data_IF_184295055294
#
_entry.id   IF_184295055294
#
_cell.length_a   1.000
_cell.length_b   1.000
_cell.length_c   1.000
_cell.angle_alpha   90.00
_cell.angle_beta   90.00
_cell.angle_gamma   90.00
#
_symmetry.space_group_name_H-M   'P 1'
#
loop_
_entity.id
_entity.type
_entity.pdbx_description
1 polymer ?
#
# COMPACT_ATOMS: atom_id res chain seq x y z
N UNK A 1 -8.49 -34.86 -4.85
CA UNK A 1 -7.73 -34.52 -5.19
C UNK A 1 -7.13 -32.66 -4.69
N UNK A 2 -6.05 -33.40 -4.74
CA UNK A 2 -5.32 -32.12 -3.52
C UNK A 2 -4.66 -31.03 -5.04
N UNK A 3 -5.23 -30.04 -5.01
CA UNK A 3 -4.27 -29.09 -5.49
C UNK A 3 -3.80 -28.28 -4.65
N UNK A 4 -3.04 -28.68 -4.54
CA UNK A 4 -1.59 -27.17 -4.15
C UNK A 4 -1.66 -26.21 -4.61
N UNK A 5 -1.48 -25.14 -3.87
CA UNK A 5 -1.89 -23.72 -4.83
C UNK A 5 -0.50 -23.17 -5.18
N UNK A 6 -0.70 -23.31 -6.70
CA UNK A 6 0.67 -22.58 -7.39
C UNK A 6 1.46 -21.40 -6.81
N UNK A 7 2.49 -21.69 -6.25
CA UNK A 7 3.78 -20.70 -5.84
C UNK A 7 3.77 -19.36 -7.38
N UNK A 8 3.08 -18.36 -6.93
CA UNK A 8 3.34 -17.35 -7.82
C UNK A 8 4.78 -17.22 -7.74
N UNK A 9 5.54 -17.13 -8.57
CA UNK A 9 7.08 -16.75 -8.68
C UNK A 9 7.02 -15.00 -8.88
N UNK A 10 7.25 -14.89 -8.09
CA UNK A 10 7.83 -13.11 -8.35
C UNK A 10 9.04 -12.40 -8.68
N UNK A 11 9.50 -11.95 -9.64
CA UNK A 11 10.64 -11.47 -10.11
C UNK A 11 10.89 -9.85 -9.89
N UNK A 12 11.92 -9.73 -9.63
CA UNK A 12 12.21 -7.81 -8.96
C UNK A 12 12.91 -7.51 -10.58
N UNK A 13 12.96 -6.24 -9.58
CA UNK A 13 13.07 -4.93 -11.43
C UNK A 13 14.13 -5.17 -11.67
N UNK A 14 15.94 -6.21 -11.33
CA UNK A 14 16.58 -6.27 -11.29
C UNK A 14 17.09 -7.26 -12.71
N UNK A 15 15.86 -8.87 -12.22
CA UNK A 15 16.05 -9.79 -13.25
C UNK A 15 15.11 -9.50 -14.50
N UNK A 16 13.92 -8.50 -14.65
CA UNK A 16 13.23 -7.63 -15.84
C UNK A 16 13.44 -6.87 -16.10
N UNK A 17 14.70 -6.05 -15.70
CA UNK A 17 16.03 -5.53 -16.76
C UNK A 17 16.81 -6.36 -17.42
N UNK A 18 17.34 -6.78 -16.65
CA UNK A 18 18.40 -8.14 -17.52
C UNK A 18 17.92 -9.26 -18.36
N UNK A 19 16.49 -9.31 -18.48
CA UNK A 19 15.58 -10.31 -19.16
C UNK A 19 15.70 -8.96 -20.38
N UNK A 20 15.32 -8.08 -20.07
CA UNK A 20 15.22 -7.35 -21.59
C UNK A 20 16.28 -6.76 -22.48
N UNK A 21 17.07 -6.69 -21.41
CA UNK A 21 18.78 -6.15 -22.04
C UNK A 21 19.04 -7.38 -23.05
N UNK A 22 18.51 -8.73 -22.87
CA UNK A 22 18.90 -10.08 -23.27
C UNK A 22 17.98 -10.07 -24.54
N UNK A 23 17.04 -10.06 -24.21
CA UNK A 23 16.06 -9.78 -25.10
C UNK A 23 16.33 -8.57 -26.59
N UNK A 24 17.32 -7.27 -26.21
CA UNK A 24 17.53 -6.60 -27.27
C UNK A 24 18.58 -6.77 -27.98
N UNK A 25 19.46 -7.99 -27.08
CA UNK A 25 20.94 -8.33 -27.76
C UNK A 25 20.86 -9.47 -28.57
N UNK A 26 19.97 -10.54 -28.07
CA UNK A 26 19.49 -11.84 -28.74
C UNK A 26 18.22 -12.23 -29.62
N UNK A 27 17.10 -11.43 -29.19
CA UNK A 27 15.95 -11.53 -29.27
C UNK A 27 15.22 -12.23 -28.59
N UNK A 28 14.26 -12.27 -28.42
CA UNK A 28 12.78 -12.95 -27.84
C UNK A 28 12.99 -14.93 -27.98
N UNK A 29 13.60 -15.33 -29.22
CA UNK A 29 13.15 -16.51 -29.19
C UNK A 29 14.63 -16.95 -28.41
N UNK A 30 15.96 -16.57 -28.66
CA UNK A 30 17.06 -16.74 -28.06
C UNK A 30 16.92 -16.57 -26.30
N UNK A 31 16.35 -15.56 -25.63
CA UNK A 31 16.15 -15.20 -24.35
C UNK A 31 15.33 -16.37 -23.70
N UNK A 32 14.75 -16.57 -24.38
CA UNK A 32 13.61 -18.11 -23.56
C UNK A 32 14.38 -18.92 -23.51
N UNK A 33 14.74 -19.50 -24.28
CA UNK A 33 15.59 -20.84 -24.10
C UNK A 33 17.08 -20.25 -23.23
N UNK A 34 17.66 -19.52 -22.96
CA UNK A 34 18.91 -19.09 -21.99
C UNK A 34 17.77 -19.03 -20.93
N UNK A 35 16.85 -17.79 -20.50
CA UNK A 35 16.38 -17.93 -19.06
C UNK A 35 15.40 -18.43 -18.48
N UNK A 36 15.04 -19.34 -19.39
CA UNK A 36 13.63 -20.37 -18.82
C UNK A 36 12.68 -19.48 -18.49
N UNK A 37 12.67 -18.09 -18.52
CA UNK A 37 11.00 -17.46 -18.36
C UNK A 37 9.81 -18.39 -18.72
N UNK A 38 8.79 -17.97 -18.17
CA UNK A 38 7.38 -18.14 -19.21
C UNK A 38 7.07 -17.09 -20.23
N UNK A 39 7.22 -16.98 -21.47
CA UNK A 39 7.11 -16.37 -22.79
C UNK A 39 5.89 -15.28 -22.05
N UNK A 40 5.43 -15.56 -21.67
CA UNK A 40 3.71 -14.49 -21.23
C UNK A 40 4.23 -13.57 -20.43
N UNK A 41 5.15 -14.16 -19.12
CA UNK A 41 5.93 -12.73 -18.33
C UNK A 41 6.94 -12.07 -19.42
N UNK A 42 8.10 -12.68 -20.38
CA UNK A 42 8.69 -11.58 -21.10
C UNK A 42 8.13 -11.09 -21.94
N UNK A 43 7.16 -11.55 -22.55
CA UNK A 43 5.98 -10.48 -23.22
C UNK A 43 5.54 -9.22 -22.68
N UNK A 44 4.90 -9.30 -21.30
CA UNK A 44 4.39 -8.38 -19.78
C UNK A 44 5.44 -7.49 -20.26
N UNK A 45 6.68 -7.42 -19.57
CA UNK A 45 7.86 -6.89 -19.22
C UNK A 45 7.94 -5.99 -20.54
N UNK A 46 8.46 -6.80 -21.78
CA UNK A 46 8.88 -6.20 -23.20
C UNK A 46 7.31 -4.80 -23.58
N UNK A 47 6.55 -5.51 -22.91
CA UNK A 47 4.74 -4.22 -22.62
C UNK A 47 5.26 -3.21 -21.96
N UNK A 48 6.13 -3.11 -20.97
CA UNK A 48 6.24 -2.10 -19.84
C UNK A 48 8.19 -1.60 -19.82
N UNK A 49 8.67 -2.09 -21.11
CA UNK A 49 9.87 -2.34 -20.92
C UNK A 49 9.86 -0.51 -20.34
N UNK A 50 9.66 0.47 -21.08
CA UNK A 50 10.05 2.10 -20.45
C UNK A 50 9.97 2.61 -19.41
N UNK A 51 8.56 1.61 -18.59
CA UNK A 51 8.45 2.32 -17.27
C UNK A 51 9.34 1.18 -16.70
N UNK A 52 9.84 -0.20 -16.86
CA UNK A 52 10.73 -0.45 -16.07
C UNK A 52 12.10 -0.10 -15.92
N UNK A 53 12.18 0.60 -17.21
CA UNK A 53 13.91 1.18 -17.36
C UNK A 53 13.91 2.70 -16.74
N UNK A 54 12.20 3.33 -16.45
CA UNK A 54 12.33 4.44 -15.84
C UNK A 54 12.17 4.41 -14.17
N UNK A 55 11.86 3.70 -13.77
CA UNK A 55 12.17 3.28 -12.19
C UNK A 55 12.96 3.28 -11.16
N UNK A 56 12.96 4.45 -10.29
CA UNK A 56 13.88 4.72 -9.62
C UNK A 56 14.39 3.77 -8.54
N UNK A 57 13.37 3.41 -7.91
CA UNK A 57 13.02 2.81 -6.58
C UNK A 57 14.21 1.57 -6.55
N UNK A 58 14.06 0.48 -5.51
CA UNK A 58 14.93 -0.34 -5.31
C UNK A 58 14.71 -1.44 -6.48
N UNK A 59 15.96 -1.64 -6.80
CA UNK A 59 16.18 -3.28 -7.71
C UNK A 59 15.71 -4.19 -7.49
N UNK A 60 15.63 -4.64 -5.99
CA UNK A 60 14.78 -5.95 -5.36
C UNK A 60 13.84 -5.43 -5.20
N UNK A 61 12.75 -4.40 -5.80
CA UNK A 61 11.64 -4.35 -5.42
C UNK A 61 10.56 -5.75 -6.34
N UNK A 62 10.03 -5.87 -6.25
CA UNK A 62 8.76 -6.64 -7.17
C UNK A 62 7.93 -5.96 -8.25
N UNK A 63 7.67 -5.13 -7.40
CA UNK A 63 6.69 -3.74 -7.92
C UNK A 63 7.24 -2.36 -9.07
N UNK A 64 6.99 -2.20 -9.81
CA UNK A 64 7.19 -0.59 -10.94
C UNK A 64 6.48 0.65 -9.87
N UNK A 65 5.34 -0.01 -9.27
CA UNK A 65 4.55 1.76 -7.89
C UNK A 65 5.33 1.51 -6.92
N UNK A 66 6.73 2.78 -6.99
CA UNK A 66 6.75 3.48 -5.72
C UNK A 66 5.54 4.31 -4.98
N UNK A 67 5.47 4.06 -4.08
CA UNK A 67 4.45 5.18 -3.06
C UNK A 67 2.85 4.72 -3.21
N UNK A 68 2.83 4.23 -1.57
CA UNK A 68 1.25 4.83 -1.25
C UNK A 68 -0.04 4.41 -1.95
N UNK A 69 -0.14 3.83 -1.45
CA UNK A 69 -2.04 3.35 -1.60
C UNK A 69 -2.87 4.66 -1.36
N UNK A 70 -2.99 5.20 -2.08
CA UNK A 70 -4.04 6.68 -2.58
C UNK A 70 -4.84 6.70 -1.14
N UNK A 71 -4.58 8.03 -1.05
CA UNK A 71 -5.54 8.19 0.47
C UNK A 71 -6.68 8.94 0.27
N UNK A 72 -7.26 7.78 1.03
CA UNK A 72 -8.76 7.28 1.06
C UNK A 72 -9.46 8.61 1.88
N UNK A 73 -8.73 9.15 2.78
CA UNK A 73 -9.41 10.55 3.98
C UNK A 73 -8.92 11.81 2.71
N UNK A 74 -9.87 12.42 1.97
CA UNK A 74 -10.15 13.77 1.54
C UNK A 74 -9.18 15.11 2.30
N UNK A 75 -9.33 14.76 3.43
CA UNK A 75 -9.03 16.04 4.46
C UNK A 75 -7.33 15.76 5.21
N UNK A 76 -6.74 14.54 4.58
CA UNK A 76 -5.44 13.99 5.37
C UNK A 76 -4.48 14.82 5.81
N UNK A 77 -4.13 16.15 5.45
CA UNK A 77 -3.52 17.60 5.85
C UNK A 77 -4.08 17.59 6.74
N UNK A 78 -5.45 18.32 7.07
CA UNK A 78 -6.13 18.86 8.45
C UNK A 78 -5.66 17.51 9.55
N UNK A 79 -5.96 16.45 9.02
CA UNK A 79 -5.80 15.36 10.36
C UNK A 79 -4.19 15.25 10.78
N UNK A 80 -3.31 15.15 9.67
CA UNK A 80 -2.14 15.29 10.19
C UNK A 80 -2.08 16.49 11.16
N UNK A 81 -2.16 17.54 10.98
CA UNK A 81 -2.29 18.85 11.80
C UNK A 81 -2.40 18.27 13.05
N UNK A 82 -3.45 18.19 13.56
CA UNK A 82 -4.70 17.51 14.83
C UNK A 82 -3.23 16.40 15.37
N UNK A 83 -3.47 15.61 14.85
CA UNK A 83 -1.94 14.17 15.03
C UNK A 83 -0.82 15.10 15.62
N UNK A 84 -0.34 16.17 14.57
CA UNK A 84 0.98 16.65 15.46
C UNK A 84 0.84 17.59 16.79
N UNK A 85 -0.36 18.49 16.47
CA UNK A 85 -0.49 19.42 17.22
C UNK A 85 -0.90 18.56 18.90
N UNK A 86 -1.58 17.15 19.11
CA UNK A 86 -1.84 16.32 20.23
C UNK A 86 -0.38 15.87 20.28
N UNK A 87 0.50 16.28 19.78
CA UNK A 87 1.71 15.43 20.19
C UNK A 87 2.88 16.84 20.52
N UNK A 88 2.52 17.62 19.81
CA UNK A 88 2.57 19.14 20.71
C UNK A 88 2.85 19.40 22.38
N UNK A 89 1.27 18.84 22.32
CA UNK A 89 0.95 19.01 23.42
C UNK A 89 0.65 18.02 24.89
N UNK A 90 1.78 17.31 24.41
CA UNK A 90 2.18 15.64 25.06
C UNK A 90 0.68 14.73 25.11
N UNK A 91 -0.11 14.94 24.71
CA UNK A 91 -1.54 14.31 24.89
C UNK A 91 -1.69 13.01 23.96
N UNK A 92 -2.12 11.81 25.14
CA UNK A 92 -1.90 10.50 23.88
C UNK A 92 -2.65 10.53 22.86
N UNK A 93 -2.03 10.30 21.79
CA UNK A 93 -2.83 9.99 20.54
C UNK A 93 -3.05 8.76 20.04
N UNK A 94 -4.85 8.41 20.40
CA UNK A 94 -5.28 7.14 20.16
C UNK A 94 -6.45 7.61 18.78
N UNK A 95 -6.34 6.20 18.12
CA UNK A 95 -7.62 6.06 16.99
C UNK A 95 -8.72 6.82 17.18
N UNK A 96 -9.52 6.84 18.47
CA UNK A 96 -10.50 7.19 19.24
C UNK A 96 -10.24 8.63 18.92
N UNK A 97 -9.69 9.34 19.53
CA UNK A 97 -9.52 11.36 18.92
C UNK A 97 -9.14 11.39 17.51
N UNK A 98 -8.91 10.45 17.17
CA UNK A 98 -8.65 11.00 15.31
C UNK A 98 -10.54 10.68 14.98
N UNK A 99 -11.11 9.75 15.64
CA UNK A 99 -12.44 9.34 15.02
C UNK A 99 -12.90 10.64 15.41
N UNK A 100 -13.16 11.13 16.89
CA UNK A 100 -13.63 12.22 17.36
C UNK A 100 -13.35 13.49 16.68
N UNK A 101 -12.73 13.53 16.15
CA UNK A 101 -11.62 14.66 15.14
C UNK A 101 -12.43 15.06 13.81
N UNK A 102 -12.92 13.59 13.21
CA UNK A 102 -13.28 13.01 12.11
C UNK A 102 -15.33 13.66 12.05
N UNK A 103 -15.85 13.06 13.29
CA UNK A 103 -16.59 13.20 13.68
C UNK A 103 -17.26 15.02 13.66
N UNK A 104 -16.49 15.20 14.47
CA UNK A 104 -16.55 16.70 14.42
C UNK A 104 -16.42 17.87 13.48
N UNK A 105 -16.04 17.21 12.88
CA UNK A 105 -15.42 18.66 11.74
C UNK A 105 -15.64 17.98 10.22
N UNK A 106 -15.94 16.98 9.72
CA UNK A 106 -16.05 16.08 8.65
C UNK A 106 -17.13 15.17 8.51
N UNK A 107 -17.96 14.98 9.36
CA UNK A 107 -19.36 13.85 9.55
C UNK A 107 -20.19 13.58 8.62
N UNK A 108 -19.98 14.88 8.01
CA UNK A 108 -20.60 14.44 6.18
C UNK A 108 -20.12 12.95 5.14
N UNK A 109 -18.90 13.59 5.48
CA UNK A 109 -17.87 12.31 4.93
C UNK A 109 -17.90 10.57 5.57
N UNK A 110 -18.05 11.34 6.98
CA UNK A 110 -18.11 10.06 7.96
C UNK A 110 -19.12 9.17 7.74
N UNK A 111 -20.58 9.79 7.12
CA UNK A 111 -21.45 9.03 7.18
C UNK A 111 -21.75 8.31 5.44
N UNK A 112 -21.17 9.16 4.77
CA UNK A 112 -21.05 8.69 3.55
C UNK A 112 -19.80 7.31 3.06
N UNK A 113 -18.87 7.49 4.32
CA UNK A 113 -17.78 6.56 4.03
C UNK A 113 -18.51 5.05 4.92
N UNK A 114 -19.04 5.54 6.06
CA UNK A 114 -20.22 4.02 6.87
C UNK A 114 -21.58 3.64 5.58
N UNK A 115 -22.19 4.23 4.93
CA UNK A 115 -23.20 3.77 4.23
C UNK A 115 -22.69 2.82 3.10
N UNK A 116 -21.26 3.10 2.48
CA UNK A 116 -20.72 2.45 1.59
C UNK A 116 -20.35 0.85 2.03
N UNK A 117 -20.88 0.50 3.61
CA UNK A 117 -20.09 -0.82 3.77
C UNK A 117 -21.05 -1.40 4.06
N UNK A 118 -20.77 -2.62 4.38
CA UNK A 118 -22.04 -4.05 4.40
C UNK A 118 -22.55 -3.70 5.79
N UNK A 119 -22.20 -3.27 6.94
CA UNK A 119 -22.59 -3.33 8.06
C UNK A 119 -22.23 -2.06 8.71
N UNK A 120 -22.81 -1.18 10.04
CA UNK A 120 -22.35 -0.71 10.97
C UNK A 120 -21.10 -1.13 11.65
N UNK A 121 -20.90 -2.24 11.86
CA UNK A 121 -20.24 -2.66 12.49
C UNK A 121 -18.94 -3.53 11.76
N UNK A 122 -19.19 -3.72 10.09
CA UNK A 122 -18.26 -3.17 9.04
C UNK A 122 -17.39 -1.98 8.59
N UNK A 123 -18.58 -1.16 8.85
CA UNK A 123 -17.85 -0.03 8.71
C UNK A 123 -16.94 1.09 10.02
N UNK A 124 -17.64 0.38 11.28
CA UNK A 124 -16.43 0.74 12.17
C UNK A 124 -15.39 0.45 12.15
N UNK A 125 -15.05 -0.89 12.06
CA UNK A 125 -14.11 -1.93 11.65
C UNK A 125 -12.77 -1.26 10.82
N UNK A 126 -13.75 -0.82 9.21
CA UNK A 126 -13.02 -0.19 8.48
C UNK A 126 -12.38 1.06 8.90
N UNK A 127 -13.48 1.85 9.23
CA UNK A 127 -12.69 3.16 9.66
C UNK A 127 -11.38 3.08 10.59
N UNK A 128 -11.74 2.46 11.77
CA UNK A 128 -10.36 2.37 12.59
C UNK A 128 -9.48 1.45 11.75
N UNK A 129 -9.65 0.65 11.39
CA UNK A 129 -8.26 0.10 10.50
C UNK A 129 -7.65 1.38 9.48
N UNK A 130 -8.49 2.15 8.92
CA UNK A 130 -8.35 3.09 8.21
C UNK A 130 -7.35 3.92 8.42
N UNK A 131 -7.46 4.39 10.21
CA UNK A 131 -6.92 5.63 11.30
C UNK A 131 -5.69 4.90 11.44
N UNK A 132 -5.70 3.69 11.72
CA UNK A 132 -4.61 2.99 12.17
C UNK A 132 -3.61 2.98 11.17
N UNK A 133 -3.74 2.76 10.31
CA UNK A 133 -3.11 2.81 8.47
C UNK A 133 -2.78 4.27 8.31
N UNK A 134 -3.59 5.28 8.80
CA UNK A 134 -3.29 6.21 8.76
C UNK A 134 -1.90 7.32 9.66
N UNK A 135 -2.12 6.53 10.70
CA UNK A 135 -1.06 7.30 11.78
C UNK A 135 0.09 6.51 11.69
N UNK A 136 0.32 4.75 11.18
CA UNK A 136 1.85 4.18 11.25
C UNK A 136 1.84 5.36 9.86
N UNK A 137 1.85 5.63 8.54
CA UNK A 137 1.94 6.53 7.93
C UNK A 137 2.96 7.51 8.03
N UNK A 138 2.60 8.19 8.97
CA UNK A 138 2.79 9.60 9.43
C UNK A 138 3.48 9.76 10.70
N UNK A 139 3.82 9.38 11.10
CA UNK A 139 4.37 8.51 12.41
C UNK A 139 5.59 7.73 12.48
N UNK A 140 6.69 8.56 12.44
CA UNK A 140 8.08 8.01 12.72
C UNK A 140 8.19 7.25 13.95
N UNK A 141 7.93 6.22 14.20
CA UNK A 141 8.06 5.24 15.27
C UNK A 141 8.86 5.67 16.98
N UNK A 142 8.12 6.51 17.97
CA UNK A 142 7.47 5.90 18.96
C UNK A 142 7.10 6.87 19.86
N UNK A 143 5.53 6.34 19.66
CA UNK A 143 4.57 7.25 20.86
C UNK A 143 3.68 6.02 21.13
N UNK A 144 3.22 5.89 23.17
CA UNK A 144 2.71 4.96 23.27
C UNK A 144 1.32 5.05 22.79
N UNK A 145 0.92 4.03 21.64
CA UNK A 145 -0.33 3.76 21.63
C UNK A 145 -0.75 2.34 22.36
N UNK A 146 -1.38 3.81 23.68
CA UNK A 146 -2.13 2.57 24.00
C UNK A 146 -2.81 1.90 22.87
N UNK A 147 -2.85 0.64 22.52
CA UNK A 147 -3.60 -0.40 21.87
C UNK A 147 -4.92 -0.55 22.59
N UNK A 148 -5.65 0.57 22.42
CA UNK A 148 -7.55 -0.12 22.76
C UNK A 148 -7.42 -1.02 23.42
N UNK A 149 -7.30 -1.36 24.97
CA UNK A 149 -7.90 -2.60 25.54
C UNK A 149 -9.08 -2.37 26.00
N UNK A 150 -9.88 -2.86 24.68
CA UNK A 150 -11.44 -2.95 25.14
C UNK A 150 -11.32 -4.47 24.49
N UNK A 151 -10.80 -5.51 24.83
CA UNK A 151 -11.45 -6.62 24.95
C UNK A 151 -12.45 -6.90 26.34
N UNK A 152 -13.51 -7.02 26.21
CA UNK A 152 -14.45 -7.43 27.29
C UNK A 152 -15.42 -7.64 26.67
#
# INVERSE_FOLDING_TARGET
MVTTPRKQRSYIIAEKRGALQLIDAVGEAAALRQLGYPRRNLRDWAAKKAKIFDYRGAQTSKTLKGRGRKEIIPFSHALVTFMKDMRRDEEPLCTQYMLKYIKLNYQDWLVQYLESKKSEESGYNAIMRLLQRFAKRYDDLNVFFVFDFFGG
#
